data_IF_936118200243
#
_entry.id   IF_936118200243
#
_cell.length_a   1.000
_cell.length_b   1.000
_cell.length_c   1.000
_cell.angle_alpha   90.00
_cell.angle_beta   90.00
_cell.angle_gamma   90.00
#
_symmetry.space_group_name_H-M   'P 1'
#
loop_
_entity.id
_entity.type
_entity.pdbx_description
1 polymer ?
#
# COMPACT_ATOMS: atom_id res chain seq x y z
N UNK A 1 -0.79 10.62 -4.31
CA UNK A 1 -2.04 10.43 -5.13
C UNK A 1 -1.76 8.84 -5.75
N UNK A 2 -2.73 8.02 -6.09
CA UNK A 2 -2.32 6.31 -6.59
C UNK A 2 -3.54 6.15 -7.31
N UNK A 3 -3.38 5.63 -8.95
CA UNK A 3 -4.06 4.86 -9.80
C UNK A 3 -4.48 3.66 -9.91
N UNK A 4 -5.87 3.79 -9.45
CA UNK A 4 -5.78 2.23 -8.87
C UNK A 4 -7.10 1.85 -9.92
N UNK A 5 -6.74 0.58 -11.01
CA UNK A 5 -7.46 -0.19 -11.47
C UNK A 5 -9.27 -0.23 -11.59
N UNK A 6 -10.04 0.22 -11.85
CA UNK A 6 -11.53 0.04 -12.39
C UNK A 6 -12.10 -1.18 -12.92
N UNK A 7 -11.77 -2.50 -12.58
CA UNK A 7 -11.88 -3.48 -13.30
C UNK A 7 -13.54 -4.15 -13.93
N UNK A 8 -14.33 -3.31 -13.67
CA UNK A 8 -15.53 -3.45 -14.33
C UNK A 8 -15.93 -1.30 -15.24
N UNK A 9 -15.09 -1.02 -15.45
CA UNK A 9 -15.11 0.24 -16.25
C UNK A 9 -14.38 1.03 -16.99
N UNK A 10 -14.50 1.66 -18.25
CA UNK A 10 -13.41 2.26 -19.15
C UNK A 10 -12.44 2.95 -18.09
N UNK A 11 -11.21 2.95 -18.08
CA UNK A 11 -10.12 4.21 -17.30
C UNK A 11 -9.59 3.18 -16.07
N UNK A 12 -9.38 4.46 -15.60
CA UNK A 12 -9.21 3.98 -14.34
C UNK A 12 -9.31 5.19 -13.03
N UNK A 13 -9.16 4.37 -11.41
CA UNK A 13 -9.78 5.38 -10.51
C UNK A 13 -8.73 6.39 -9.80
N UNK A 14 -8.27 7.65 -9.32
CA UNK A 14 -7.55 7.93 -9.26
C UNK A 14 -7.76 8.39 -6.97
N UNK A 15 -7.01 8.17 -6.34
CA UNK A 15 -6.81 7.89 -5.11
C UNK A 15 -6.31 9.16 -4.90
N UNK A 16 -6.89 10.00 -3.92
CA UNK A 16 -5.42 11.26 -3.40
C UNK A 16 -5.96 11.55 -2.13
N UNK A 17 -4.66 11.39 -1.27
CA UNK A 17 -4.71 11.74 0.17
C UNK A 17 -4.53 13.55 -0.04
N UNK A 18 -4.72 13.79 1.08
CA UNK A 18 -4.44 15.61 1.38
C UNK A 18 -3.15 15.72 2.26
N UNK A 19 -2.12 15.75 1.56
CA UNK A 19 -1.05 16.29 1.54
C UNK A 19 0.50 17.32 1.63
N UNK A 20 -0.73 17.92 1.07
CA UNK A 20 -0.17 19.57 0.85
C UNK A 20 -0.99 20.54 -0.30
N UNK A 21 -0.41 21.78 -0.26
CA UNK A 21 -1.45 23.07 -1.47
C UNK A 21 -2.28 22.20 -2.18
N UNK A 22 -1.27 21.52 -3.69
CA UNK A 22 -2.20 20.90 -4.82
C UNK A 22 -2.93 20.03 -4.07
N UNK A 23 -2.98 18.88 -3.49
CA UNK A 23 -3.97 17.68 -3.32
C UNK A 23 -4.89 18.22 -2.50
N UNK A 24 -4.70 19.45 -1.50
CA UNK A 24 -5.52 20.07 -0.70
C UNK A 24 -6.93 20.57 -2.05
N UNK A 25 -6.44 21.32 -2.74
CA UNK A 25 -6.76 22.00 -4.08
C UNK A 25 -7.59 21.44 -4.74
N UNK A 26 -7.09 20.30 -5.17
CA UNK A 26 -7.87 19.15 -6.15
C UNK A 26 -8.81 18.39 -5.23
N UNK A 27 -8.68 18.16 -3.80
CA UNK A 27 -9.86 17.47 -3.20
C UNK A 27 -11.33 18.70 -3.04
N UNK A 28 -10.46 20.22 -2.29
CA UNK A 28 -11.77 20.96 -2.00
C UNK A 28 -12.02 21.93 -3.49
N UNK A 29 -11.70 21.82 -4.74
CA UNK A 29 -12.15 22.06 -5.68
C UNK A 29 -11.50 21.02 -7.39
N UNK A 30 -12.70 20.46 -6.76
CA UNK A 30 -12.17 19.26 -8.12
C UNK A 30 -12.46 20.13 -9.60
N UNK A 31 -11.21 20.00 -10.76
CA UNK A 31 -10.91 20.30 -11.91
C UNK A 31 -11.99 19.57 -12.92
N UNK A 32 -12.66 20.06 -13.74
CA UNK A 32 -13.40 19.38 -14.80
C UNK A 32 -12.74 18.82 -15.75
N UNK A 33 -11.22 18.87 -16.22
CA UNK A 33 -10.10 17.68 -16.61
C UNK A 33 -8.77 18.03 -15.78
N UNK A 34 -8.49 16.39 -16.44
CA UNK A 34 -7.12 16.21 -15.70
C UNK A 34 -6.06 15.77 -16.80
N UNK A 35 -5.00 16.18 -16.69
CA UNK A 35 -4.14 15.88 -17.66
C UNK A 35 -3.34 14.90 -17.18
N UNK A 36 -3.36 13.42 -18.09
CA UNK A 36 -2.69 12.30 -17.76
C UNK A 36 -1.73 11.50 -18.32
N UNK A 37 -0.26 11.41 -18.15
CA UNK A 37 0.85 10.89 -19.03
C UNK A 37 0.14 9.67 -19.37
N UNK A 38 0.41 9.43 -20.96
CA UNK A 38 -0.11 8.34 -21.25
C UNK A 38 0.44 6.97 -21.57
N UNK A 39 1.90 6.85 -20.45
CA UNK A 39 2.60 6.31 -20.42
C UNK A 39 2.69 6.07 -19.11
N UNK A 40 1.89 4.34 -18.57
CA UNK A 40 2.14 3.47 -17.43
C UNK A 40 3.47 3.30 -16.59
N UNK A 41 4.07 3.97 -15.64
CA UNK A 41 5.03 3.35 -15.21
C UNK A 41 4.74 2.40 -14.21
N UNK A 42 5.46 1.30 -14.34
CA UNK A 42 5.75 -0.09 -13.59
C UNK A 42 6.57 0.69 -11.76
N UNK A 43 5.71 0.40 -11.07
CA UNK A 43 5.85 0.78 -9.59
C UNK A 43 6.76 0.03 -8.93
N UNK A 44 7.76 -0.07 -8.06
CA UNK A 44 8.07 -0.68 -6.89
C UNK A 44 7.54 -2.02 -6.87
N UNK A 45 6.10 -1.71 -6.77
CA UNK A 45 5.35 -3.60 -6.10
C UNK A 45 5.20 -4.59 -7.13
N UNK A 46 5.88 -4.17 -8.81
CA UNK A 46 6.07 -5.29 -9.88
C UNK A 46 7.15 -6.47 -9.16
N UNK A 47 8.22 -6.04 -8.25
CA UNK A 47 8.71 -7.14 -7.71
C UNK A 47 8.23 -8.21 -7.21
N UNK A 48 7.12 -8.47 -7.05
CA UNK A 48 6.61 -9.45 -5.79
C UNK A 48 6.52 -10.45 -7.05
N UNK A 49 6.58 -10.38 -8.43
CA UNK A 49 6.53 -11.49 -9.55
C UNK A 49 7.38 -12.42 -9.71
N UNK A 50 8.98 -11.93 -8.68
CA UNK A 50 9.80 -12.64 -8.54
C UNK A 50 9.75 -13.60 -7.39
N UNK A 51 8.85 -13.31 -6.41
CA UNK A 51 8.07 -14.35 -4.88
C UNK A 51 6.79 -15.04 -5.43
N UNK A 52 6.99 -16.32 -4.94
CA UNK A 52 5.60 -17.18 -4.58
C UNK A 52 4.35 -16.47 -3.99
N UNK A 53 4.91 -16.01 -2.50
CA UNK A 53 4.02 -15.20 -1.29
C UNK A 53 4.85 -14.26 -1.04
N UNK A 54 4.15 -12.55 -0.66
CA UNK A 54 4.57 -11.91 -0.54
C UNK A 54 3.92 -11.20 0.72
N UNK A 55 4.76 -10.40 1.52
CA UNK A 55 3.83 -9.47 2.50
C UNK A 55 3.99 -8.03 2.47
N UNK A 56 2.95 -7.32 2.30
CA UNK A 56 2.77 -6.02 1.75
C UNK A 56 2.89 -5.02 3.01
N UNK A 57 3.65 -3.90 3.00
CA UNK A 57 3.78 -3.23 4.39
C UNK A 57 3.28 -1.63 3.92
N UNK A 58 1.88 -1.18 4.44
CA UNK A 58 1.72 0.21 3.63
C UNK A 58 1.11 0.59 4.81
N UNK A 59 1.74 2.41 4.58
CA UNK A 59 1.11 3.11 5.48
C UNK A 59 0.75 4.72 4.99
N UNK A 60 -0.59 5.13 5.83
CA UNK A 60 -1.75 5.85 5.26
C UNK A 60 -1.48 5.75 3.58
N UNK A 61 -1.34 6.78 3.15
CA UNK A 61 -2.18 6.54 1.22
C UNK A 61 -0.95 5.87 0.81
N UNK A 62 0.24 4.97 1.22
CA UNK A 62 1.01 3.94 0.58
C UNK A 62 0.06 2.47 0.52
N UNK A 63 -1.38 2.46 0.76
CA UNK A 63 -2.30 1.10 0.51
C UNK A 63 -2.74 1.69 -1.21
N UNK A 64 -2.34 2.87 -1.78
CA UNK A 64 -2.93 3.30 -2.61
C UNK A 64 -1.92 2.43 -4.47
N UNK A 65 -1.05 2.49 -4.07
CA UNK A 65 0.19 1.73 -5.02
C UNK A 65 0.38 -0.02 -4.43
N UNK A 66 -0.51 -0.40 -3.46
CA UNK A 66 -0.83 -1.88 -3.46
C UNK A 66 -2.35 -2.30 -3.96
N UNK A 67 -3.26 -1.78 -3.42
CA UNK A 67 -3.98 -2.19 -4.08
C UNK A 67 -4.55 -2.93 -5.56
N UNK A 68 -3.61 -2.35 -6.44
CA UNK A 68 -3.74 -2.61 -7.94
C UNK A 68 -3.33 -4.12 -7.85
N UNK A 69 -2.64 -4.30 -6.93
CA UNK A 69 -1.32 -5.71 -6.75
C UNK A 69 -2.47 -6.95 -6.06
N UNK A 70 -2.84 -6.06 -5.21
CA UNK A 70 -4.18 -7.04 -4.32
C UNK A 70 -5.56 -7.83 -5.16
N UNK A 71 -5.63 -6.75 -6.35
CA UNK A 71 -6.79 -6.57 -7.21
C UNK A 71 -6.29 -7.88 -8.45
N UNK A 72 -5.39 -7.56 -8.97
CA UNK A 72 -4.61 -8.73 -9.83
C UNK A 72 -4.58 -10.14 -9.43
N UNK A 73 -4.38 -10.31 -8.36
CA UNK A 73 -4.36 -11.56 -7.24
C UNK A 73 -3.31 -12.05 -8.32
N UNK A 74 -2.33 -12.14 -8.96
CA UNK A 74 -1.32 -12.52 -9.51
C UNK A 74 -0.38 -13.39 -8.32
N UNK A 75 -0.12 -13.08 -7.31
CA UNK A 75 0.92 -13.43 -6.42
C UNK A 75 -0.07 -13.68 -5.39
N UNK A 76 -0.26 -14.72 -4.21
CA UNK A 76 -0.68 -14.51 -3.43
C UNK A 76 -0.15 -13.82 -1.66
N UNK A 77 -0.83 -12.90 -1.58
CA UNK A 77 -0.55 -11.61 -0.73
C UNK A 77 -1.21 -11.30 0.38
N UNK A 78 -0.48 -11.07 1.44
CA UNK A 78 -0.87 -10.66 2.42
C UNK A 78 -0.82 -8.75 2.92
N UNK A 79 -1.64 -8.13 3.66
CA UNK A 79 -1.47 -6.81 3.94
C UNK A 79 -1.23 -6.23 5.22
N UNK A 80 -0.05 -5.88 5.29
CA UNK A 80 -0.30 -4.73 6.73
C UNK A 80 -0.81 -3.57 6.37
N UNK A 81 -1.50 -2.91 6.89
CA UNK A 81 -1.61 -1.52 6.57
C UNK A 81 -2.21 -0.85 8.00
N UNK A 82 -1.21 0.42 8.23
CA UNK A 82 -1.66 1.14 9.09
C UNK A 82 -1.86 2.56 8.64
N UNK A 83 -3.19 3.20 9.26
CA UNK A 83 -3.49 4.35 9.14
C UNK A 83 -4.47 4.77 10.28
N UNK A 84 -4.54 6.53 9.83
CA UNK A 84 -5.55 6.95 10.77
C UNK A 84 -7.20 6.68 10.12
N UNK A 85 -7.70 6.44 11.05
CA UNK A 85 -9.42 6.38 10.76
C UNK A 85 -9.76 5.89 9.33
N UNK A 86 -9.15 4.68 9.20
CA UNK A 86 -9.35 4.50 7.69
C UNK A 86 -10.94 4.04 7.05
N UNK A 87 -11.46 4.20 8.01
CA UNK A 87 -13.20 3.89 6.86
C UNK A 87 -13.61 5.44 7.51
N UNK A 88 -13.14 5.97 8.18
CA UNK A 88 -13.62 7.49 7.85
C UNK A 88 -13.01 8.23 6.98
N UNK A 89 -11.34 7.85 6.60
CA UNK A 89 -10.60 8.94 5.66
C UNK A 89 -11.07 8.06 4.33
N UNK A 90 -10.97 6.82 4.11
CA UNK A 90 -11.12 6.37 2.52
C UNK A 90 -12.39 5.65 2.14
N UNK A 91 -13.65 5.45 3.27
CA UNK A 91 -14.68 4.75 3.22
C UNK A 91 -15.03 3.35 3.18
N UNK A 92 -15.77 3.28 3.42
CA UNK A 92 -16.25 1.76 4.09
C UNK A 92 -16.20 0.85 2.39
N UNK A 93 -16.64 1.52 1.48
CA UNK A 93 -16.44 0.72 0.09
C UNK A 93 -15.17 0.30 -0.29
N UNK A 94 -13.74 1.38 -0.16
CA UNK A 94 -12.63 1.03 -0.25
C UNK A 94 -11.92 0.22 0.62
N UNK A 95 -12.38 0.30 1.43
CA UNK A 95 -11.97 -0.79 3.28
C UNK A 95 -12.39 -2.16 2.52
N UNK A 96 -13.73 -2.51 2.47
CA UNK A 96 -14.49 -3.67 2.26
C UNK A 96 -14.11 -4.21 0.70
N UNK A 97 -13.52 -3.37 -0.45
CA UNK A 97 -13.02 -4.37 -1.12
C UNK A 97 -11.81 -4.73 -1.09
N UNK A 98 -11.08 -3.73 -0.55
CA UNK A 98 -9.67 -4.49 0.19
C UNK A 98 -9.46 -6.12 1.07
N UNK A 99 -10.55 -5.78 1.84
CA UNK A 99 -11.07 -7.18 2.75
C UNK A 99 -11.31 -8.12 1.95
N UNK A 100 -12.55 -7.67 0.71
CA UNK A 100 -12.32 -9.21 -0.23
C UNK A 100 -11.38 -9.79 -0.80
N UNK A 101 -10.28 -8.90 -1.49
CA UNK A 101 -9.13 -9.26 -2.25
C UNK A 101 -7.61 -9.55 -1.50
N UNK A 102 -7.82 -9.44 -0.11
CA UNK A 102 -6.66 -10.07 0.44
C UNK A 102 -6.88 -11.00 1.86
N UNK A 103 -6.16 -12.22 1.41
CA UNK A 103 -6.22 -13.37 2.94
C UNK A 103 -5.68 -12.22 3.80
N UNK A 104 -6.89 -12.48 4.90
CA UNK A 104 -6.76 -11.99 6.71
C UNK A 104 -5.35 -10.56 6.15
N UNK A 105 -5.74 -9.51 6.05
CA UNK A 105 -5.03 -8.10 5.96
C UNK A 105 -5.43 -7.75 7.50
N UNK A 106 -4.21 -7.40 7.75
CA UNK A 106 -3.85 -6.40 9.02
C UNK A 106 -3.89 -4.77 9.09
N UNK A 107 -5.75 -4.67 8.95
CA UNK A 107 -5.56 -3.30 8.93
C UNK A 107 -5.99 -2.60 10.39
N UNK A 108 -4.72 -1.40 10.55
CA UNK A 108 -4.44 -0.97 11.72
C UNK A 108 -4.85 0.41 11.94
N UNK A 109 -5.51 1.06 12.87
CA UNK A 109 -5.96 1.76 12.70
C UNK A 109 -5.26 2.92 14.12
N UNK A 110 -4.67 3.55 14.16
CA UNK A 110 -3.47 4.56 15.01
C UNK A 110 -4.02 5.36 16.37
N UNK A 111 -5.32 5.77 15.67
CA UNK A 111 -6.05 6.69 16.22
C UNK A 111 -6.92 5.85 17.48
N UNK A 112 -7.32 4.86 16.77
CA UNK A 112 -7.64 3.51 18.45
C UNK A 112 -6.53 2.98 18.79
N UNK A 113 -5.83 2.66 18.52
CA UNK A 113 -4.97 1.83 18.92
C UNK A 113 -3.20 1.96 19.23
N UNK A 114 -2.94 3.26 18.45
CA UNK A 114 -1.63 4.47 18.51
C UNK A 114 -0.82 3.20 17.15
N UNK A 115 0.12 3.74 17.29
CA UNK A 115 1.34 3.78 16.25
C UNK A 115 1.86 2.17 16.51
N UNK A 116 2.06 1.09 15.28
CA UNK A 116 2.20 -0.15 15.76
C UNK A 116 4.12 0.17 15.38
N UNK A 117 4.55 -1.50 15.74
CA UNK A 117 5.49 -1.77 15.47
C UNK A 117 5.63 -2.75 14.29
N UNK A 118 5.55 -1.98 13.13
CA UNK A 118 5.36 -2.59 12.13
C UNK A 118 6.72 -3.66 11.74
N UNK A 119 7.75 -3.43 11.99
CA UNK A 119 8.80 -4.45 11.65
C UNK A 119 8.00 -6.11 12.93
N UNK A 120 7.81 -5.69 13.81
CA UNK A 120 6.86 -6.87 14.21
C UNK A 120 5.63 -7.78 13.48
N UNK A 121 5.06 -6.84 13.14
CA UNK A 121 3.74 -7.16 12.56
C UNK A 121 4.54 -7.88 11.54
N UNK A 122 5.14 -7.23 10.44
CA UNK A 122 5.55 -8.28 9.12
C UNK A 122 6.51 -9.54 9.14
N UNK A 123 7.51 -9.62 10.55
CA UNK A 123 8.17 -10.76 10.91
C UNK A 123 6.98 -11.53 11.00
N UNK A 124 5.76 -11.36 12.45
CA UNK A 124 4.78 -12.33 12.39
C UNK A 124 4.23 -12.71 11.10
N UNK A 125 3.55 -11.86 10.42
CA UNK A 125 3.12 -12.30 8.95
C UNK A 125 3.74 -13.39 7.98
N UNK A 126 5.23 -12.52 8.03
CA UNK A 126 6.20 -13.66 7.35
C UNK A 126 5.96 -14.79 7.72
N UNK A 127 6.09 -15.06 9.11
CA UNK A 127 5.73 -16.50 9.63
C UNK A 127 4.90 -17.27 9.18
N UNK A 128 3.81 -16.45 9.93
CA UNK A 128 1.98 -17.28 9.36
C UNK A 128 1.61 -17.31 8.18
N UNK A 129 1.98 -16.33 7.35
CA UNK A 129 2.03 -16.65 6.14
C UNK A 129 3.09 -17.32 5.14
N UNK A 130 4.05 -17.65 5.66
CA UNK A 130 5.12 -18.15 4.86
C UNK A 130 5.88 -17.46 3.54
N UNK A 131 6.19 -16.04 4.13
CA UNK A 131 6.29 -14.91 2.83
C UNK A 131 7.82 -15.50 2.46
N UNK A 132 8.66 -15.06 0.98
CA UNK A 132 9.32 -15.05 0.37
C UNK A 132 10.05 -13.85 0.87
N UNK A 133 9.49 -12.55 0.28
CA UNK A 133 10.01 -11.18 0.53
C UNK A 133 8.81 -10.01 1.59
N UNK A 134 9.25 -9.09 2.21
CA UNK A 134 8.08 -7.70 2.48
C UNK A 134 8.39 -6.50 1.21
N UNK A 135 7.42 -6.55 0.92
CA UNK A 135 7.46 -4.94 0.01
C UNK A 135 7.01 -3.59 1.06
N UNK A 136 7.54 -2.60 1.48
CA UNK A 136 7.09 -1.60 2.03
C UNK A 136 7.05 -0.55 1.16
N UNK A 137 5.53 -0.03 1.60
CA UNK A 137 5.41 1.37 0.49
C UNK A 137 5.05 2.49 1.80
N UNK A 138 5.95 3.04 2.31
CA UNK A 138 5.67 4.24 3.41
C UNK A 138 6.84 5.26 3.39
N UNK A 139 6.53 6.13 4.26
CA UNK A 139 7.87 7.25 4.28
C UNK A 139 9.07 6.57 4.40
N UNK A 140 9.77 7.23 4.32
CA UNK A 140 11.76 7.29 4.12
C UNK A 140 12.04 6.39 5.11
N UNK A 141 11.44 6.88 6.55
CA UNK A 141 11.95 6.76 7.65
C UNK A 141 11.65 5.21 8.48
N UNK A 142 10.54 5.25 7.85
CA UNK A 142 9.89 3.73 8.34
C UNK A 142 10.38 2.56 6.99
N UNK A 143 10.09 2.90 6.23
CA UNK A 143 10.50 2.08 4.50
C UNK A 143 12.01 1.27 5.36
N UNK A 144 12.84 2.71 5.48
CA UNK A 144 14.51 2.14 5.87
C UNK A 144 14.22 0.81 6.93
N UNK A 145 13.56 1.53 8.13
CA UNK A 145 13.31 0.18 9.50
C UNK A 145 13.23 -0.50 9.23
N UNK A 146 12.03 -0.53 8.28
CA UNK A 146 11.38 -2.33 8.28
C UNK A 146 12.24 -3.17 7.28
N UNK A 147 13.00 -2.50 6.14
CA UNK A 147 13.53 -3.49 5.50
C UNK A 147 14.83 -3.63 6.08
N UNK A 148 15.59 -2.81 6.99
CA UNK A 148 16.99 -2.98 7.75
C UNK A 148 16.42 -4.21 8.71
N UNK A 149 15.28 -4.16 9.51
CA UNK A 149 14.89 -5.06 10.82
C UNK A 149 14.67 -6.50 9.52
N UNK A 150 14.06 -6.40 8.81
CA UNK A 150 14.10 -7.92 7.96
C UNK A 150 15.10 -8.31 7.50
N UNK A 151 15.90 -7.80 6.67
CA UNK A 151 17.34 -8.33 6.19
C UNK A 151 18.10 -8.94 7.41
N UNK A 152 18.52 -8.00 8.32
CA UNK A 152 18.87 -8.69 9.21
C UNK A 152 18.35 -9.69 9.97
N UNK A 153 17.55 -10.50 9.48
CA UNK A 153 16.63 -11.67 9.70
C UNK A 153 16.95 -12.55 8.69
N UNK A 154 17.66 -12.13 7.82
CA UNK A 154 17.90 -12.66 6.15
C UNK A 154 16.50 -13.12 5.58
N UNK A 155 15.68 -11.89 5.46
CA UNK A 155 14.33 -11.92 4.74
C UNK A 155 13.99 -10.91 4.09
N UNK A 156 14.17 -10.99 2.73
CA UNK A 156 13.94 -10.11 1.60
C UNK A 156 13.07 -9.15 1.61
N UNK A 157 13.78 -8.19 1.49
CA UNK A 157 12.57 -6.56 1.72
C UNK A 157 13.21 -5.60 1.02
N UNK A 158 11.85 -4.92 0.23
CA UNK A 158 11.97 -4.07 -0.77
C UNK A 158 11.30 -2.87 -0.25
N UNK A 159 11.21 -1.55 -0.54
CA UNK A 159 10.75 -0.44 -0.43
C UNK A 159 11.15 0.84 -1.60
N UNK A 160 10.59 2.16 -1.42
CA UNK A 160 10.80 3.15 -2.25
C UNK A 160 12.83 3.22 -2.44
N UNK A 161 13.29 3.57 -3.60
CA UNK A 161 14.15 4.31 -3.67
C UNK A 161 14.00 6.03 -3.35
N UNK A 162 14.94 6.45 -2.26
CA UNK A 162 14.79 7.66 -2.36
C UNK A 162 16.45 8.25 -2.94
N UNK A 163 16.42 8.92 -4.16
CA UNK A 163 17.66 9.01 -5.29
C UNK A 163 16.87 10.11 -5.45
N UNK A 164 16.28 11.46 -5.08
CA UNK A 164 15.94 12.63 -5.67
C UNK A 164 16.15 13.87 -4.95
#
# INVERSE_FOLDING_TARGET
FANIPAPNAPGYRQAISRAGDWTGRFIDSPPRHVWVKGITTSGVARIETLFKRVVYVGTGSGVGPIVPHLLAGNVPTRLIWSTRSPRETYGDAFVDEILRHTEDPVIWDTDARGKPDLSALALQAVREFDAEAVIVISNQKLTRKVVHDMESRGIPAFGAIWDS
#
